data_IF_869241243705
#
_entry.id   IF_869241243705
#
_cell.length_a   1.000
_cell.length_b   1.000
_cell.length_c   1.000
_cell.angle_alpha   90.00
_cell.angle_beta   90.00
_cell.angle_gamma   90.00
#
_symmetry.space_group_name_H-M   'P 1'
#
loop_
_entity.id
_entity.type
_entity.pdbx_description
1 polymer ?
#
# COMPACT_ATOMS: atom_id res chain seq x y z
N UNK A 1 3.36 12.02 20.37
CA UNK A 1 4.00 11.24 18.87
C UNK A 1 2.86 11.50 17.39
N UNK A 2 3.29 11.22 16.45
CA UNK A 2 2.00 11.23 15.56
C UNK A 2 1.68 10.01 14.86
N UNK A 3 2.38 8.93 15.90
CA UNK A 3 1.54 7.60 15.76
C UNK A 3 0.53 7.36 16.85
N UNK A 4 0.62 8.15 18.24
CA UNK A 4 -0.43 8.76 18.84
C UNK A 4 -2.22 9.19 18.43
N UNK A 5 -1.34 10.19 18.01
CA UNK A 5 -2.36 11.06 16.97
C UNK A 5 -3.14 10.64 16.14
N UNK A 6 -2.79 9.72 14.96
CA UNK A 6 -3.43 9.18 14.49
C UNK A 6 -4.16 7.61 14.62
N UNK A 7 -3.04 6.72 15.55
CA UNK A 7 -4.13 5.59 16.03
C UNK A 7 -4.72 5.51 17.25
N UNK A 8 -4.60 7.04 18.05
CA UNK A 8 -5.06 6.64 19.24
C UNK A 8 -4.57 6.01 20.71
N UNK A 9 -3.41 5.05 20.25
CA UNK A 9 -2.67 4.12 20.87
C UNK A 9 -1.19 4.58 20.97
N UNK A 10 -0.13 4.23 22.20
CA UNK A 10 1.09 4.59 22.13
C UNK A 10 1.89 3.47 21.47
N UNK A 11 1.09 2.31 21.39
CA UNK A 11 2.06 1.41 20.36
C UNK A 11 1.03 0.95 19.66
N UNK A 12 0.92 1.05 18.67
CA UNK A 12 -0.44 0.77 17.43
C UNK A 12 0.42 -0.40 17.07
N UNK A 13 -0.86 -1.43 15.95
CA UNK A 13 -0.54 -3.24 15.84
C UNK A 13 -1.22 -2.65 14.81
N UNK A 14 -0.28 -2.66 13.34
CA UNK A 14 -0.35 -2.34 12.04
C UNK A 14 -0.25 -3.43 11.37
N UNK A 15 -1.67 -4.63 10.63
CA UNK A 15 -1.89 -5.05 10.02
C UNK A 15 -1.53 -5.01 8.86
N UNK A 16 -0.58 -6.10 8.19
CA UNK A 16 -0.77 -6.05 6.75
C UNK A 16 -1.91 -6.94 6.08
N UNK A 17 -2.31 -6.38 5.41
CA UNK A 17 -3.15 -6.70 4.08
C UNK A 17 -2.71 -7.07 3.01
N UNK A 18 -2.35 -8.20 2.24
CA UNK A 18 -1.25 -8.55 1.63
C UNK A 18 -2.42 -9.15 0.44
N UNK A 19 -2.32 -8.21 -1.08
CA UNK A 19 -3.74 -8.64 -1.72
C UNK A 19 -2.34 -9.62 -2.45
N UNK A 20 -3.97 -10.68 -3.36
CA UNK A 20 -3.84 -11.25 -3.99
C UNK A 20 -2.92 -11.15 -5.40
N UNK A 21 -2.36 -11.94 -6.04
CA UNK A 21 -1.87 -11.42 -7.63
C UNK A 21 -2.79 -10.81 -8.19
N UNK A 22 -2.09 -9.67 -8.93
CA UNK A 22 -2.86 -8.48 -9.97
C UNK A 22 -3.06 -8.80 -11.39
N UNK A 23 -3.55 -8.26 -12.05
CA UNK A 23 -3.60 -8.39 -13.32
C UNK A 23 -2.24 -7.82 -14.02
N UNK A 24 -1.58 -8.82 -14.36
CA UNK A 24 -0.10 -8.53 -14.91
C UNK A 24 0.35 -9.59 -14.60
N UNK A 25 0.74 -9.76 -13.26
CA UNK A 25 1.41 -10.42 -12.19
C UNK A 25 1.34 -11.83 -12.61
N UNK A 26 2.87 -12.59 -12.68
CA UNK A 26 3.16 -13.75 -12.98
C UNK A 26 1.99 -14.93 -12.16
N UNK A 27 1.46 -14.38 -11.03
CA UNK A 27 0.83 -15.36 -10.37
C UNK A 27 -0.67 -14.96 -10.20
N UNK A 28 -0.68 -14.27 -11.31
CA UNK A 28 -2.56 -14.10 -11.33
C UNK A 28 -2.77 -15.16 -12.09
N UNK A 29 -3.42 -16.21 -11.64
CA UNK A 29 -3.98 -16.83 -12.37
C UNK A 29 -5.17 -16.98 -13.78
N UNK A 30 -5.05 -17.85 -14.70
CA UNK A 30 -5.84 -17.83 -15.82
C UNK A 30 -7.23 -18.19 -14.98
N UNK A 31 -7.73 -17.11 -16.23
CA UNK A 31 -9.61 -17.13 -15.73
C UNK A 31 -9.83 -16.45 -14.12
N UNK A 32 -8.53 -15.98 -12.69
CA UNK A 32 -8.85 -15.39 -12.28
C UNK A 32 -9.94 -14.36 -12.48
N UNK A 33 -10.52 -13.33 -11.25
CA UNK A 33 -11.27 -11.85 -12.01
C UNK A 33 -10.93 -11.29 -10.59
N UNK A 34 -10.76 -9.83 -10.72
CA UNK A 34 -11.02 -8.71 -10.13
C UNK A 34 -11.79 -8.85 -9.33
N UNK A 35 -12.89 -9.39 -9.00
CA UNK A 35 -14.14 -9.31 -7.89
C UNK A 35 -13.49 -10.53 -6.72
N UNK A 36 -13.14 -11.74 -7.62
CA UNK A 36 -11.98 -12.49 -6.48
C UNK A 36 -10.95 -12.26 -5.68
N UNK A 37 -10.31 -11.29 -6.55
CA UNK A 37 -9.28 -10.48 -5.58
C UNK A 37 -9.56 -9.75 -4.70
N UNK A 38 -10.97 -9.29 -5.01
CA UNK A 38 -11.99 -7.74 -3.83
C UNK A 38 -12.43 -8.69 -2.40
N UNK A 39 -12.83 -9.58 -3.24
CA UNK A 39 -14.09 -10.90 -2.15
C UNK A 39 -12.74 -11.02 -1.08
N UNK A 40 -11.62 -11.65 -1.49
CA UNK A 40 -10.68 -12.35 -0.61
C UNK A 40 -10.15 -11.39 0.43
N UNK A 41 -9.24 -9.65 -0.43
CA UNK A 41 -9.45 -8.57 0.35
C UNK A 41 -10.20 -7.94 1.71
N UNK A 42 -11.49 -8.49 1.25
CA UNK A 42 -13.09 -8.01 2.26
C UNK A 42 -13.07 -8.57 2.86
N UNK A 43 -12.54 -10.21 2.75
CA UNK A 43 -12.80 -11.55 3.86
C UNK A 43 -11.56 -11.33 4.85
N UNK A 44 -10.48 -10.95 4.38
CA UNK A 44 -9.10 -10.37 5.61
C UNK A 44 -9.30 -9.26 6.14
N UNK A 45 -9.95 -8.23 5.52
CA UNK A 45 -10.08 -6.57 5.78
C UNK A 45 -10.74 -6.80 7.48
N UNK A 46 -12.27 -7.53 7.28
CA UNK A 46 -12.93 -8.32 8.17
C UNK A 46 -12.27 -8.92 9.34
N UNK A 47 -11.85 -9.81 9.01
CA UNK A 47 -10.68 -10.81 10.07
C UNK A 47 -9.59 -9.96 10.72
N UNK A 48 -9.01 -9.25 10.41
CA UNK A 48 -7.87 -8.43 10.90
C UNK A 48 -8.56 -7.20 11.73
N UNK A 49 -9.51 -6.46 11.56
CA UNK A 49 -10.97 -5.54 12.17
C UNK A 49 -11.49 -6.49 13.45
N UNK A 50 -11.71 -7.73 13.44
CA UNK A 50 -12.77 -8.40 14.49
C UNK A 50 -11.20 -8.71 15.32
N UNK A 51 -10.27 -8.82 14.78
CA UNK A 51 -8.96 -9.05 15.35
C UNK A 51 -8.29 -7.83 16.04
N UNK A 52 -8.89 -7.05 16.64
CA UNK A 52 -8.52 -5.68 17.05
C UNK A 52 -7.58 -5.05 17.06
N UNK A 53 -7.29 -5.38 15.57
CA UNK A 53 -5.87 -4.00 14.96
C UNK A 53 -6.19 -2.48 14.92
N UNK A 54 -5.17 -1.67 15.18
CA UNK A 54 -5.19 -0.12 15.10
C UNK A 54 -4.96 0.54 13.86
N UNK A 55 -4.73 -0.53 13.08
CA UNK A 55 -4.27 0.53 11.32
C UNK A 55 -4.32 -1.06 10.39
N UNK A 56 -4.35 -0.80 9.55
CA UNK A 56 -4.16 -1.55 8.58
C UNK A 56 -2.87 -1.31 6.91
N UNK A 57 -2.03 -2.10 6.66
CA UNK A 57 -1.45 -1.75 5.20
C UNK A 57 -1.75 -2.59 4.22
N UNK A 58 -2.59 -1.93 3.41
CA UNK A 58 -2.81 -2.51 2.11
C UNK A 58 -1.57 -3.09 1.13
N UNK A 59 -0.98 -4.08 0.68
CA UNK A 59 0.40 -4.31 -0.11
C UNK A 59 -0.15 -4.78 -1.38
N UNK A 60 0.28 -4.46 -2.66
CA UNK A 60 0.73 -6.28 -3.37
C UNK A 60 1.34 -6.76 -3.18
N UNK A 61 1.62 -8.01 -2.17
CA UNK A 61 2.98 -8.25 -1.92
C UNK A 61 3.28 -9.79 -3.07
N UNK A 62 1.64 -10.35 -3.21
CA UNK A 62 1.99 -11.23 -4.33
C UNK A 62 1.70 -10.77 -5.58
N UNK A 63 2.51 -9.62 -6.02
CA UNK A 63 3.14 -9.33 -7.39
C UNK A 63 4.26 -9.53 -7.51
N UNK A 64 4.53 -10.74 -7.20
CA UNK A 64 6.16 -11.05 -7.17
C UNK A 64 6.55 -11.91 -8.80
N UNK A 65 7.68 -11.93 -9.20
CA UNK A 65 8.70 -11.11 -8.88
C UNK A 65 8.67 -9.29 -8.97
N UNK A 66 8.79 -8.59 -8.10
CA UNK A 66 8.60 -7.32 -7.66
C UNK A 66 9.55 -6.42 -8.99
N UNK A 67 8.51 -5.48 -9.83
CA UNK A 67 9.16 -4.66 -10.61
C UNK A 67 9.98 -3.39 -10.18
N UNK A 68 10.85 -3.13 -10.37
CA UNK A 68 11.38 -1.36 -10.12
C UNK A 68 10.70 -0.54 -10.72
N UNK A 69 9.92 -0.30 -11.94
CA UNK A 69 8.76 0.65 -12.97
C UNK A 69 7.52 -0.12 -12.59
N UNK A 70 6.56 -0.39 -11.63
CA UNK A 70 5.16 -1.09 -11.69
C UNK A 70 4.60 -0.23 -13.40
N UNK A 71 3.97 -1.42 -13.63
CA UNK A 71 2.82 -1.02 -14.35
C UNK A 71 0.91 0.09 -13.92
N UNK A 72 0.94 0.30 -14.95
CA UNK A 72 -0.22 1.11 -14.82
C UNK A 72 -1.57 0.19 -14.03
N UNK A 73 -1.67 -0.83 -14.74
CA UNK A 73 -2.16 -1.65 -14.57
C UNK A 73 -2.58 -2.47 -13.02
N UNK A 74 -1.07 -2.65 -12.36
CA UNK A 74 -1.31 -2.64 -10.57
C UNK A 74 -1.42 -1.41 -10.18
N UNK A 75 -1.31 -0.28 -10.68
CA UNK A 75 -1.95 1.01 -9.75
C UNK A 75 -3.28 1.27 -9.70
N UNK A 76 -3.84 0.83 -11.16
CA UNK A 76 -5.21 0.88 -11.25
C UNK A 76 -6.09 -0.36 -10.55
N UNK A 77 -5.67 -1.27 -10.78
CA UNK A 77 -6.05 -2.21 -9.59
C UNK A 77 -6.56 -2.30 -8.17
N UNK A 78 -5.04 -1.72 -7.71
CA UNK A 78 -5.23 -1.53 -6.37
C UNK A 78 -6.19 -0.01 -5.92
N UNK A 79 -6.40 0.62 -7.09
CA UNK A 79 -7.26 1.53 -6.72
C UNK A 79 -8.78 1.30 -6.56
N UNK A 80 -8.96 0.35 -7.68
CA UNK A 80 -9.89 -0.35 -7.34
C UNK A 80 -10.26 -0.96 -6.40
N UNK A 81 -9.41 -1.70 -5.91
CA UNK A 81 -9.73 -2.49 -4.42
C UNK A 81 -10.15 -1.45 -3.39
N UNK A 82 -9.48 -0.79 -3.08
CA UNK A 82 -8.78 0.12 -1.99
C UNK A 82 -10.49 0.71 -2.04
N UNK A 83 -10.49 1.25 -3.24
CA UNK A 83 -11.66 2.26 -3.26
C UNK A 83 -13.27 1.67 -3.37
N UNK A 84 -13.22 -0.06 -3.58
CA UNK A 84 -14.13 -0.71 -3.33
C UNK A 84 -14.29 -1.18 -1.53
N UNK A 85 -13.11 -1.50 -0.97
CA UNK A 85 -13.15 -1.71 0.68
C UNK A 85 -13.19 -0.60 1.22
N UNK A 86 -13.26 1.14 0.85
CA UNK A 86 -13.24 1.98 1.28
C UNK A 86 -13.89 2.28 2.80
N UNK A 87 -15.35 2.10 2.41
CA UNK A 87 -16.29 1.95 3.07
C UNK A 87 -16.75 1.29 4.33
N UNK A 88 -15.79 -0.37 4.49
CA UNK A 88 -15.64 -0.97 5.63
C UNK A 88 -14.35 -0.82 6.22
N UNK A 89 -13.30 -0.15 5.66
CA UNK A 89 -12.24 0.28 6.27
C UNK A 89 -12.54 1.24 7.28
N UNK A 90 -12.60 0.79 8.94
CA UNK A 90 -12.93 1.46 9.96
C UNK A 90 -11.48 1.64 11.10
N UNK A 91 -10.35 1.36 10.98
CA UNK A 91 -9.16 2.30 11.46
C UNK A 91 -8.41 2.80 10.22
N UNK A 92 -7.22 3.64 11.06
CA UNK A 92 -6.47 4.33 10.69
C UNK A 92 -5.65 3.19 9.04
N UNK A 93 -5.59 3.53 7.72
CA UNK A 93 -4.89 2.95 6.79
C UNK A 93 -3.98 3.49 6.10
N UNK A 94 -3.08 2.74 5.58
CA UNK A 94 -2.08 2.91 4.64
C UNK A 94 -1.77 1.87 3.33
N UNK A 95 -1.13 2.06 2.64
CA UNK A 95 -0.63 1.87 1.48
C UNK A 95 0.74 1.07 0.68
N UNK A 96 1.06 0.11 0.25
CA UNK A 96 2.12 0.15 -0.34
C UNK A 96 2.41 -0.52 -1.43
N UNK A 97 3.11 0.12 -2.42
CA UNK A 97 3.09 -0.64 -3.63
C UNK A 97 4.58 -1.24 -3.85
N UNK A 98 4.91 -2.29 -3.70
CA UNK A 98 5.88 -2.52 -2.91
C UNK A 98 7.27 -2.23 -4.31
N UNK A 99 8.54 -1.97 -3.83
CA UNK A 99 9.24 -1.86 -4.55
C UNK A 99 8.90 -0.09 -5.70
N UNK A 100 8.40 0.78 -5.18
CA UNK A 100 7.52 1.83 -5.77
C UNK A 100 7.26 3.10 -5.12
N UNK A 101 8.01 3.41 -4.47
CA UNK A 101 7.42 4.66 -3.43
C UNK A 101 7.14 5.92 -4.52
N UNK A 102 7.30 6.18 -5.54
CA UNK A 102 6.74 7.08 -6.14
C UNK A 102 4.72 6.40 -6.15
N UNK A 103 4.91 5.61 -6.87
CA UNK A 103 3.11 4.88 -7.35
C UNK A 103 2.80 4.79 -5.78
N UNK A 104 3.24 4.64 -4.63
CA UNK A 104 2.39 4.65 -3.63
C UNK A 104 2.15 5.43 -3.60
N UNK A 105 2.65 7.02 -3.32
CA UNK A 105 2.14 8.00 -3.25
C UNK A 105 1.53 8.37 -3.98
N UNK A 106 1.35 8.31 -5.42
CA UNK A 106 0.17 8.35 -6.50
C UNK A 106 -1.10 7.57 -5.93
N UNK A 107 -0.66 6.27 -5.47
CA UNK A 107 -2.06 5.60 -4.97
C UNK A 107 -2.63 6.16 -3.60
N UNK A 108 -1.83 6.79 -3.09
CA UNK A 108 -2.08 7.01 -1.67
C UNK A 108 -3.07 8.63 -1.86
N UNK A 109 -2.95 9.23 -2.76
CA UNK A 109 -3.68 10.33 -3.13
C UNK A 109 -4.84 9.94 -3.67
N UNK A 110 -5.05 9.12 -4.28
CA UNK A 110 -6.31 8.70 -5.33
C UNK A 110 -7.41 7.93 -3.89
N UNK A 111 -6.86 7.04 -3.12
CA UNK A 111 -7.68 6.67 -2.18
C UNK A 111 -7.88 7.18 -0.64
N UNK A 112 -6.82 8.83 -0.79
CA UNK A 112 -7.04 9.36 0.31
C UNK A 112 -6.46 8.60 1.59
N UNK A 113 -5.57 7.77 1.40
CA UNK A 113 -4.69 7.00 2.76
C UNK A 113 -4.33 7.77 3.13
N UNK A 114 -4.04 7.54 5.13
CA UNK A 114 -3.70 8.17 6.31
C UNK A 114 -1.94 7.93 6.50
N UNK A 115 -1.42 6.87 5.43
CA UNK A 115 -0.28 6.78 5.75
C UNK A 115 0.18 5.83 4.12
N UNK A 116 1.77 5.75 4.33
CA UNK A 116 2.35 4.94 2.90
C UNK A 116 3.76 4.30 3.77
N UNK A 117 3.97 3.23 3.26
CA UNK A 117 4.71 2.81 4.02
C UNK A 117 5.72 1.96 2.63
N UNK A 118 7.19 2.42 2.56
CA UNK A 118 8.07 2.20 1.54
C UNK A 118 9.18 2.33 2.15
N UNK A 119 10.58 1.78 0.94
CA UNK A 119 12.02 2.38 1.07
C UNK A 119 11.98 3.38 0.72
N UNK A 120 12.12 4.93 1.76
CA UNK A 120 12.21 5.89 1.34
C UNK A 120 13.94 6.68 1.15
N UNK A 121 14.42 5.85 1.27
CA UNK A 121 16.11 6.31 2.28
C UNK A 121 16.92 5.41 1.70
N UNK A 122 18.43 5.46 1.65
CA UNK A 122 19.19 4.60 1.07
C UNK A 122 19.54 4.16 -0.05
N UNK A 123 20.68 3.10 -0.16
CA UNK A 123 21.11 2.27 -1.62
C UNK A 123 20.94 0.94 -1.28
N UNK A 124 20.21 -0.14 -2.15
CA UNK A 124 20.31 -1.36 -1.51
C UNK A 124 20.96 -2.16 -2.75
N UNK A 125 21.28 -3.27 -2.63
CA UNK A 125 21.75 -4.30 -3.46
C UNK A 125 20.81 -5.41 -3.29
N UNK A 126 20.59 -6.00 -3.95
CA UNK A 126 19.46 -7.04 -4.17
C UNK A 126 19.29 -7.43 -5.44
N UNK A 127 18.15 -9.00 -5.42
CA UNK A 127 18.20 -9.53 -6.66
C UNK A 127 17.38 -8.60 -7.59
N UNK A 128 16.66 -7.43 -7.17
CA UNK A 128 16.39 -6.61 -8.71
C UNK A 128 17.75 -5.70 -8.63
N UNK A 129 18.90 -5.73 -8.16
CA UNK A 129 20.28 -5.09 -8.83
C UNK A 129 19.96 -3.59 -7.99
N UNK A 130 20.75 -2.88 -8.08
CA UNK A 130 20.62 -1.73 -7.59
C UNK A 130 18.98 -0.98 -7.32
N UNK A 131 19.14 -0.48 -6.23
CA UNK A 131 17.46 -0.06 -5.45
C UNK A 131 18.36 1.37 -5.26
N UNK A 132 17.81 2.40 -5.71
CA UNK A 132 18.59 4.04 -5.08
C UNK A 132 17.31 4.50 -5.00
N UNK A 133 17.22 5.32 -3.76
CA UNK A 133 16.04 5.73 -3.34
C UNK A 133 16.18 7.91 -3.59
N UNK A 134 14.91 7.86 -3.87
CA UNK A 134 14.81 9.50 -4.09
C UNK A 134 13.67 9.81 -3.16
N UNK A 135 14.10 10.31 -2.05
CA UNK A 135 13.27 10.91 -1.15
C UNK A 135 12.94 12.35 -1.09
N UNK A 136 14.02 13.44 -2.17
CA UNK A 136 13.39 14.41 -2.59
C UNK A 136 12.19 14.00 -3.44
N UNK A 137 12.28 13.54 -4.35
CA UNK A 137 10.55 13.40 -5.41
C UNK A 137 10.06 12.87 -4.88
N UNK A 138 10.24 12.07 -4.19
CA UNK A 138 8.83 11.43 -3.38
C UNK A 138 8.13 12.71 -2.01
N UNK A 139 8.65 13.66 -1.77
CA UNK A 139 8.70 14.91 -0.82
C UNK A 139 7.76 15.80 -1.86
N UNK A 140 8.43 15.92 -2.73
CA UNK A 140 8.01 17.03 -4.06
C UNK A 140 6.35 16.46 -4.63
N UNK A 141 6.61 14.85 -4.96
CA UNK A 141 5.07 14.18 -5.11
C UNK A 141 4.04 14.70 -4.17
N UNK A 142 4.98 14.33 -3.13
CA UNK A 142 3.64 14.27 -1.83
C UNK A 142 3.02 15.96 -1.80
N UNK A 143 4.08 16.92 -1.52
CA UNK A 143 3.25 18.21 -2.35
C UNK A 143 2.70 18.51 -2.77
N UNK A 144 2.93 18.28 -3.99
CA UNK A 144 2.43 18.75 -4.87
C UNK A 144 0.91 18.08 -5.89
N UNK A 145 1.02 16.63 -4.65
CA UNK A 145 -0.58 15.98 -4.80
C UNK A 145 -1.79 16.84 -3.54
N UNK A 146 -1.03 17.72 -2.41
CA UNK A 146 -1.86 18.20 -1.57
C UNK A 146 -1.72 17.29 -0.22
N UNK A 147 -0.72 16.25 0.17
CA UNK A 147 -0.44 15.13 0.83
C UNK A 147 0.00 15.54 2.07
N UNK A 148 0.07 17.03 2.34
CA UNK A 148 0.70 16.84 4.32
C UNK A 148 0.48 16.54 5.06
N UNK A 149 -0.96 15.56 5.29
CA UNK A 149 -0.75 15.25 6.63
C UNK A 149 -0.79 13.85 6.25
N UNK A 150 -0.57 13.21 5.55
CA UNK A 150 -0.32 12.01 5.39
C UNK A 150 1.06 11.75 5.99
N UNK A 151 1.11 10.20 6.25
CA UNK A 151 2.54 10.38 7.14
C UNK A 151 3.44 9.00 6.45
N UNK A 152 4.86 9.17 6.17
CA UNK A 152 5.50 8.58 5.89
C UNK A 152 5.95 7.47 6.77
N UNK A 153 5.56 5.99 6.70
CA UNK A 153 6.41 4.94 7.75
C UNK A 153 7.44 4.39 6.59
N UNK A 154 8.59 4.53 7.11
CA UNK A 154 10.09 3.92 6.69
C UNK A 154 10.02 2.22 6.95
N UNK A 155 10.40 1.87 5.96
CA UNK A 155 10.74 0.54 5.90
C UNK A 155 12.73 -0.04 6.42
#
# INVERSE_FOLDING_TARGET
>A
MWTDELFHVKKPIIALLHLRALPGDPLYEKGATMGEVIENAARELQALQEGGVDGILIANEFSLPYEKKVSYVTVAAMGRIVGELKKEIKVPFGVNIVSNPLATIDLAAAVEADFVRSTFTGAYIGENGITDTNIPEVLRRKKALGLDKMKLLYK
#
